data_IF_525384235672
#
_entry.id   IF_525384235672
#
_cell.length_a   1.000
_cell.length_b   1.000
_cell.length_c   1.000
_cell.angle_alpha   90.00
_cell.angle_beta   90.00
_cell.angle_gamma   90.00
#
_symmetry.space_group_name_H-M   'P 1'
#
loop_
_entity.id
_entity.type
_entity.pdbx_description
1 polymer ?
#
# COMPACT_ATOMS: atom_id res chain seq x y z
N UNK A 1 33.25 23.23 -4.39
CA UNK A 1 32.45 21.93 -5.06
C UNK A 1 30.70 21.23 -4.61
N UNK A 2 30.11 22.88 -5.37
CA UNK A 2 28.67 22.46 -5.05
C UNK A 2 27.75 21.95 -6.53
N UNK A 3 27.63 20.80 -6.89
CA UNK A 3 27.27 20.50 -8.18
C UNK A 3 25.61 20.96 -7.92
N UNK A 4 25.08 21.93 -8.81
CA UNK A 4 23.74 22.08 -9.06
C UNK A 4 22.93 20.53 -10.15
N UNK A 5 21.63 20.13 -9.39
CA UNK A 5 20.91 19.43 -10.23
C UNK A 5 20.06 19.90 -11.59
N UNK A 6 20.62 19.35 -12.30
CA UNK A 6 19.27 20.02 -13.80
C UNK A 6 18.36 18.99 -13.77
N UNK A 7 16.75 19.66 -13.31
CA UNK A 7 15.94 19.09 -13.75
C UNK A 7 15.66 18.90 -15.17
N UNK A 8 15.68 18.59 -15.79
CA UNK A 8 15.02 17.71 -17.32
C UNK A 8 13.85 17.00 -16.94
N UNK A 9 12.94 17.70 -17.77
CA UNK A 9 11.49 17.35 -17.88
C UNK A 9 11.16 17.14 -18.90
N UNK A 10 11.12 15.72 -19.50
CA UNK A 10 10.33 14.73 -20.62
C UNK A 10 9.93 15.76 -21.15
N UNK A 11 10.08 16.09 -22.57
CA UNK A 11 8.97 16.58 -23.80
C UNK A 11 7.92 14.86 -23.61
N UNK A 12 6.67 15.44 -23.41
CA UNK A 12 5.77 14.77 -24.40
C UNK A 12 5.08 15.92 -24.67
N UNK A 13 4.42 15.90 -26.07
CA UNK A 13 3.70 16.35 -26.73
C UNK A 13 2.14 15.50 -26.44
N UNK A 14 1.20 16.25 -26.60
CA UNK A 14 0.06 15.82 -27.38
C UNK A 14 -1.24 16.80 -27.64
N UNK A 15 -1.74 17.35 -28.76
CA UNK A 15 -3.27 18.30 -29.25
C UNK A 15 -2.60 19.48 -29.86
N UNK A 16 -2.01 19.78 -30.72
CA UNK A 16 -2.53 20.86 -31.54
C UNK A 16 -4.32 20.70 -32.33
N UNK A 17 -5.14 21.13 -31.95
CA UNK A 17 -6.06 21.08 -32.76
C UNK A 17 -6.26 22.00 -33.86
N UNK A 18 -7.11 21.83 -34.60
CA UNK A 18 -6.64 22.82 -36.33
C UNK A 18 -7.45 23.99 -36.24
N UNK A 19 -7.04 24.98 -36.74
CA UNK A 19 -7.83 25.99 -37.51
C UNK A 19 -7.19 26.51 -38.98
N UNK A 20 -8.04 26.13 -39.79
CA UNK A 20 -7.75 26.51 -41.20
C UNK A 20 -7.84 27.98 -41.38
N UNK A 21 -7.33 28.04 -42.72
CA UNK A 21 -7.42 29.32 -43.79
C UNK A 21 -7.32 30.93 -43.29
N UNK A 22 -6.18 31.62 -43.75
CA UNK A 22 -6.12 32.68 -44.50
C UNK A 22 -4.88 33.20 -45.16
N UNK A 23 -4.61 33.01 -47.03
CA UNK A 23 -3.90 33.52 -47.27
C UNK A 23 -3.86 34.86 -47.75
N UNK A 24 -2.99 35.65 -47.11
CA UNK A 24 -2.86 37.20 -47.07
C UNK A 24 -1.29 37.55 -47.57
N UNK A 25 -0.97 38.36 -48.85
CA UNK A 25 0.25 37.98 -49.59
C UNK A 25 1.07 38.92 -49.31
N UNK A 26 2.39 39.06 -49.22
CA UNK A 26 3.07 40.38 -49.20
C UNK A 26 3.15 41.33 -49.39
N UNK A 27 4.00 42.56 -48.87
CA UNK A 27 4.73 43.26 -49.35
C UNK A 27 5.68 44.23 -48.02
N UNK A 28 6.62 45.04 -48.79
CA UNK A 28 7.47 45.28 -47.59
C UNK A 28 7.39 47.23 -47.71
N UNK A 29 8.07 47.26 -46.79
CA UNK A 29 8.98 48.32 -46.26
C UNK A 29 8.52 49.73 -45.85
N UNK A 30 9.26 49.71 -44.30
CA UNK A 30 9.23 51.42 -43.76
C UNK A 30 10.43 51.16 -42.68
N UNK A 31 11.49 51.26 -42.78
CA UNK A 31 12.71 51.67 -41.72
C UNK A 31 12.73 53.02 -41.61
N UNK A 32 12.34 53.21 -39.72
CA UNK A 32 12.50 54.24 -38.97
C UNK A 32 13.32 53.55 -37.60
N UNK A 33 14.14 54.25 -36.90
CA UNK A 33 15.41 53.84 -36.15
C UNK A 33 15.11 53.21 -35.13
N UNK A 34 15.89 52.62 -34.43
CA UNK A 34 16.88 51.95 -33.49
C UNK A 34 16.92 53.55 -32.55
N UNK A 35 17.05 53.92 -31.40
CA UNK A 35 16.15 53.11 -30.18
C UNK A 35 16.05 54.06 -28.97
N UNK A 36 15.44 53.65 -27.96
CA UNK A 36 16.13 53.43 -27.07
C UNK A 36 15.85 52.50 -25.45
N UNK A 37 16.51 52.12 -24.68
CA UNK A 37 16.44 51.43 -23.77
C UNK A 37 15.01 51.19 -22.69
N UNK A 38 15.38 49.76 -22.37
CA UNK A 38 14.90 49.74 -21.34
C UNK A 38 13.23 49.37 -21.25
N UNK A 39 12.58 49.21 -21.83
CA UNK A 39 11.05 49.18 -21.19
C UNK A 39 11.01 47.63 -21.07
N UNK A 40 12.16 47.40 -19.71
CA UNK A 40 11.30 46.48 -18.60
C UNK A 40 9.74 46.59 -18.49
N UNK A 41 9.08 45.28 -18.91
CA UNK A 41 7.75 45.86 -18.16
C UNK A 41 7.72 45.40 -16.71
N UNK A 42 7.71 46.65 -16.19
CA UNK A 42 7.75 46.35 -14.59
C UNK A 42 6.50 45.83 -14.24
N UNK A 43 6.05 44.73 -13.71
CA UNK A 43 5.38 44.18 -13.02
C UNK A 43 5.10 44.76 -11.48
N UNK A 44 4.65 45.66 -11.14
CA UNK A 44 4.34 45.63 -9.51
C UNK A 44 3.88 44.34 -9.09
N UNK A 45 4.48 43.96 -8.29
CA UNK A 45 3.91 42.95 -7.45
C UNK A 45 2.35 43.68 -6.82
N UNK A 46 1.59 43.43 -7.24
CA UNK A 46 0.29 43.45 -6.43
C UNK A 46 0.23 43.14 -4.75
N UNK A 47 -0.37 43.90 -3.75
CA UNK A 47 -0.27 43.47 -2.60
C UNK A 47 -0.22 41.90 -2.26
N UNK A 48 0.84 42.36 -0.81
CA UNK A 48 1.10 40.65 -0.38
C UNK A 48 -0.20 40.10 0.26
N UNK A 49 -1.31 39.93 -0.72
CA UNK A 49 -2.35 38.91 0.18
C UNK A 49 -1.81 37.55 -0.20
N UNK A 50 -1.00 36.94 0.41
CA UNK A 50 -1.04 35.61 0.93
C UNK A 50 -2.21 34.90 0.80
N UNK A 51 -2.23 33.93 0.40
CA UNK A 51 -3.04 32.85 0.51
C UNK A 51 -2.82 32.25 1.84
N UNK A 52 -4.24 31.82 2.56
CA UNK A 52 -3.73 30.78 3.37
C UNK A 52 -3.37 29.55 2.72
N UNK A 53 -3.31 28.56 3.30
CA UNK A 53 -2.78 26.98 3.20
C UNK A 53 -4.52 26.67 3.12
N UNK A 54 -4.05 26.11 1.69
CA UNK A 54 -5.42 25.81 0.80
C UNK A 54 -5.90 24.07 1.02
N UNK A 55 -4.53 23.35 1.56
CA UNK A 55 -4.51 22.42 2.23
C UNK A 55 -4.84 22.15 3.56
N UNK A 56 -6.33 21.92 3.93
CA UNK A 56 -6.67 22.15 5.40
C UNK A 56 -6.48 20.46 5.83
N UNK A 57 -6.05 19.50 5.08
CA UNK A 57 -5.84 18.23 5.75
C UNK A 57 -4.75 17.42 6.81
N UNK A 58 -4.56 16.21 6.65
CA UNK A 58 -3.47 16.01 7.09
C UNK A 58 -3.52 15.19 8.46
N UNK A 59 -4.60 15.73 9.71
CA UNK A 59 -4.43 16.21 11.45
C UNK A 59 -5.07 14.64 11.92
N UNK A 60 -4.87 13.47 10.72
CA UNK A 60 -5.31 12.51 11.28
C UNK A 60 -4.89 11.94 12.65
N UNK A 61 -5.32 11.22 13.65
CA UNK A 61 -4.71 11.04 14.50
C UNK A 61 -4.02 9.16 14.10
N UNK A 62 -3.28 8.90 15.26
CA UNK A 62 -2.84 7.36 14.52
C UNK A 62 -3.69 6.14 14.87
N UNK A 63 -3.69 5.30 13.61
CA UNK A 63 -4.64 3.83 14.01
C UNK A 63 -4.04 3.05 15.15
N UNK A 64 -2.91 2.95 15.44
CA UNK A 64 -2.41 2.12 16.38
C UNK A 64 -2.23 0.45 16.09
N UNK A 65 -2.16 0.41 14.72
CA UNK A 65 -1.85 -0.94 14.42
C UNK A 65 -0.66 -1.52 14.26
N UNK A 66 -0.88 -2.70 14.39
CA UNK A 66 1.04 -3.17 14.96
C UNK A 66 0.56 -4.69 15.43
N UNK A 67 1.46 -5.27 15.57
CA UNK A 67 1.42 -6.78 16.09
C UNK A 67 1.11 -6.75 17.25
N UNK A 68 0.07 -7.26 17.73
CA UNK A 68 0.26 -7.40 19.54
C UNK A 68 0.90 -8.76 20.40
N UNK A 69 0.72 -9.73 19.67
CA UNK A 69 1.49 -11.09 20.04
C UNK A 69 2.73 -11.14 19.58
N UNK A 70 4.02 -11.58 20.21
CA UNK A 70 5.66 -11.75 19.04
C UNK A 70 5.94 -12.68 18.93
N UNK A 71 6.54 -13.43 18.35
CA UNK A 71 6.86 -14.91 18.37
C UNK A 71 7.11 -15.30 19.89
N UNK A 72 6.89 -16.94 19.97
CA UNK A 72 6.99 -17.24 21.17
C UNK A 72 5.99 -17.31 22.23
N UNK A 73 5.43 -15.66 21.88
CA UNK A 73 4.01 -15.90 22.83
C UNK A 73 2.73 -17.08 23.54
N UNK A 74 2.50 -16.86 24.75
CA UNK A 74 1.38 -18.04 24.25
C UNK A 74 0.07 -16.92 24.42
N UNK A 75 -0.69 -17.76 23.38
CA UNK A 75 -2.33 -16.88 23.60
C UNK A 75 -3.00 -18.28 23.32
N UNK A 76 -4.81 -17.27 24.15
CA UNK A 76 -5.14 -18.00 23.80
C UNK A 76 -6.30 -17.56 22.76
N UNK A 77 -7.31 -18.84 22.65
CA UNK A 77 -8.66 -18.50 21.69
C UNK A 77 -9.24 -17.30 21.67
N UNK A 78 -8.96 -16.84 20.60
CA UNK A 78 -9.81 -15.46 20.52
C UNK A 78 -9.12 -13.97 20.38
N UNK A 79 -7.71 -14.39 20.98
CA UNK A 79 -6.95 -13.01 21.17
C UNK A 79 -6.69 -12.71 19.81
N UNK A 80 -6.12 -11.31 19.80
CA UNK A 80 -6.03 -10.46 18.98
C UNK A 80 -4.45 -10.64 18.61
N UNK A 81 -3.40 -11.02 17.42
CA UNK A 81 -2.32 -11.05 16.88
C UNK A 81 -2.07 -10.01 16.52
N UNK A 82 -2.69 -9.52 15.39
CA UNK A 82 -2.37 -8.29 14.34
C UNK A 82 -3.18 -7.64 14.32
N UNK A 83 -3.15 -5.94 14.10
CA UNK A 83 -4.28 -4.89 13.72
C UNK A 83 -3.23 -4.67 12.20
N UNK A 84 -4.12 -4.34 11.06
CA UNK A 84 -2.84 -3.84 10.02
C UNK A 84 -4.23 -3.41 9.28
N UNK A 85 -3.92 -2.17 8.59
CA UNK A 85 -4.67 -1.80 7.40
C UNK A 85 -4.70 -2.31 5.96
N UNK A 86 -3.16 -2.78 5.37
CA UNK A 86 -2.99 -3.77 4.40
C UNK A 86 -2.38 -5.12 4.84
N UNK A 87 -2.90 -6.47 4.25
CA UNK A 87 -2.64 -7.83 4.34
C UNK A 87 -1.01 -7.82 4.47
N UNK A 88 -0.41 -7.35 5.39
CA UNK A 88 1.38 -8.03 6.08
C UNK A 88 1.45 -9.11 5.83
N UNK A 89 0.80 -9.21 7.30
CA UNK A 89 1.17 -10.91 7.72
C UNK A 89 -0.70 -11.70 7.42
N UNK A 90 -0.09 -12.93 7.07
CA UNK A 90 -1.21 -13.58 6.71
C UNK A 90 -1.64 -14.75 7.34
N UNK A 91 -2.72 -15.23 7.79
CA UNK A 91 -3.44 -16.08 8.76
C UNK A 91 -2.66 -17.55 8.12
N UNK A 92 -2.16 -18.13 9.06
CA UNK A 92 -1.92 -19.41 8.59
C UNK A 92 -2.13 -20.63 9.90
N UNK A 93 -1.57 -21.31 9.97
CA UNK A 93 -2.71 -22.82 11.07
C UNK A 93 -3.20 -22.13 12.16
N UNK A 94 -4.28 -22.34 12.99
CA UNK A 94 -5.14 -22.10 13.93
C UNK A 94 -5.04 -20.56 14.10
N UNK A 95 -5.11 -19.62 12.98
CA UNK A 95 -5.26 -18.27 12.56
C UNK A 95 -6.05 -17.82 11.60
N UNK A 96 -7.65 -16.99 12.42
CA UNK A 96 -8.66 -16.22 11.91
C UNK A 96 -8.31 -15.10 11.08
N UNK A 97 -9.06 -14.55 10.01
CA UNK A 97 -9.06 -13.06 9.36
C UNK A 97 -10.71 -12.90 9.73
N UNK A 98 -10.48 -11.26 10.47
CA UNK A 98 -11.69 -10.64 10.24
C UNK A 98 -11.63 -9.95 8.90
N UNK A 99 -13.14 -8.94 8.90
CA UNK A 99 -13.35 -8.12 7.94
C UNK A 99 -12.52 -7.10 7.71
N UNK A 100 -11.72 -6.59 8.50
CA UNK A 100 -10.89 -5.51 8.75
C UNK A 100 -9.42 -5.94 8.55
N UNK A 101 -9.31 -7.22 8.37
CA UNK A 101 -8.23 -7.96 8.12
C UNK A 101 -7.26 -8.05 9.04
N UNK A 102 -8.11 -8.31 10.41
CA UNK A 102 -7.07 -8.38 11.46
C UNK A 102 -6.77 -9.57 12.06
N UNK A 103 -5.61 -10.61 12.10
CA UNK A 103 -5.58 -11.27 12.36
C UNK A 103 -6.14 -11.71 14.39
N UNK A 104 -6.24 -13.20 14.17
CA UNK A 104 -6.58 -13.56 15.81
C UNK A 104 -6.67 -15.06 15.93
N UNK A 105 -6.46 -15.17 16.80
CA UNK A 105 -5.98 -16.87 17.40
C UNK A 105 -7.17 -17.69 17.54
N UNK A 106 -7.62 -18.90 16.48
CA UNK A 106 -8.68 -19.72 17.11
C UNK A 106 -8.25 -20.96 17.87
N UNK A 107 -7.42 -21.22 18.35
CA UNK A 107 -6.85 -22.02 19.83
C UNK A 107 -6.01 -21.29 20.19
N UNK A 108 -5.13 -22.49 21.51
CA UNK A 108 -4.72 -21.72 22.74
C UNK A 108 -3.39 -22.60 21.94
N UNK A 109 -2.41 -21.68 22.23
CA UNK A 109 -1.04 -21.87 22.02
C UNK A 109 0.22 -21.20 21.86
N UNK A 110 1.38 -21.15 20.85
CA UNK A 110 2.41 -20.63 21.25
C UNK A 110 2.55 -20.11 19.36
N UNK A 111 2.71 -18.61 19.35
CA UNK A 111 2.62 -17.96 17.88
C UNK A 111 3.87 -18.32 17.57
N UNK A 112 3.73 -18.12 16.39
CA UNK A 112 5.21 -18.70 15.66
C UNK A 112 5.35 -18.13 14.04
N UNK A 113 6.02 -17.36 13.67
CA UNK A 113 5.72 -16.54 12.15
C UNK A 113 6.88 -17.66 11.11
N UNK A 114 6.44 -17.53 9.79
CA UNK A 114 7.32 -18.09 9.30
C UNK A 114 7.02 -17.41 7.49
N UNK A 115 8.14 -17.70 6.51
CA UNK A 115 7.61 -17.74 5.48
C UNK A 115 7.59 -19.12 4.33
N UNK A 116 6.37 -19.13 3.86
CA UNK A 116 5.52 -19.93 3.17
C UNK A 116 5.49 -19.49 1.77
N UNK A 117 5.15 -20.31 0.81
CA UNK A 117 4.82 -19.86 -0.54
C UNK A 117 3.57 -19.72 -0.36
N UNK A 118 2.94 -18.46 -1.34
CA UNK A 118 1.49 -18.14 -1.39
C UNK A 118 0.91 -18.50 -2.65
N UNK A 119 0.19 -19.29 -2.55
CA UNK A 119 -0.63 -19.81 -3.33
C UNK A 119 -1.71 -18.91 -3.12
N UNK A 120 -2.57 -17.87 -3.75
CA UNK A 120 -3.92 -17.04 -3.97
C UNK A 120 -4.98 -17.90 -4.31
N UNK A 121 -6.55 -17.83 -4.42
CA UNK A 121 -7.42 -18.44 -4.69
C UNK A 121 -7.49 -17.86 -6.01
N UNK A 122 -8.12 -19.05 -6.90
CA UNK A 122 -7.62 -18.06 -8.84
C UNK A 122 -8.76 -16.89 -9.13
N UNK A 123 -9.99 -17.23 -8.24
CA UNK A 123 -10.70 -15.87 -8.40
C UNK A 123 -10.15 -14.26 -7.73
N UNK A 124 -8.98 -14.34 -7.16
CA UNK A 124 -8.87 -12.96 -6.71
C UNK A 124 -7.79 -12.51 -7.47
N UNK A 125 -8.00 -10.98 -7.41
CA UNK A 125 -7.11 -10.23 -8.22
C UNK A 125 -5.14 -10.68 -8.36
N UNK A 126 -4.74 -10.70 -6.97
CA UNK A 126 -3.86 -11.06 -6.54
C UNK A 126 -3.48 -12.99 -7.17
N UNK A 127 -4.30 -13.38 -7.69
CA UNK A 127 -3.66 -14.58 -8.60
C UNK A 127 -2.95 -14.40 -9.91
N UNK A 128 -3.74 -12.71 -10.33
CA UNK A 128 -3.48 -12.25 -11.75
C UNK A 128 -1.89 -11.93 -11.75
N UNK A 129 -1.73 -11.33 -10.26
CA UNK A 129 -0.06 -11.02 -10.32
C UNK A 129 0.72 -12.19 -10.41
N UNK A 130 0.18 -13.29 -9.59
CA UNK A 130 1.52 -14.63 -10.13
C UNK A 130 1.31 -15.46 -11.13
N UNK A 131 0.43 -15.06 -11.86
CA UNK A 131 0.37 -15.82 -13.49
C UNK A 131 1.26 -14.90 -13.85
N UNK A 132 1.36 -13.68 -13.71
CA UNK A 132 2.64 -12.47 -14.32
C UNK A 132 3.81 -12.90 -14.12
N UNK A 133 4.35 -13.80 -13.62
CA UNK A 133 5.73 -13.46 -12.85
C UNK A 133 6.29 -14.66 -13.44
N UNK A 134 7.11 -14.38 -13.83
CA UNK A 134 8.68 -15.53 -15.42
C UNK A 134 8.64 -16.73 -14.46
N UNK A 135 8.51 -17.86 -15.29
CA UNK A 135 8.10 -19.38 -15.04
C UNK A 135 9.34 -19.30 -14.22
N UNK A 136 9.29 -20.29 -13.14
CA UNK A 136 10.14 -20.65 -11.63
C UNK A 136 10.42 -19.61 -10.54
N UNK A 137 9.60 -18.69 -10.85
CA UNK A 137 9.66 -17.72 -9.64
C UNK A 137 8.58 -17.94 -8.77
N UNK A 138 8.90 -17.64 -7.29
CA UNK A 138 7.91 -18.01 -6.17
C UNK A 138 7.95 -16.81 -5.49
N UNK A 139 6.16 -16.70 -4.59
CA UNK A 139 6.43 -15.44 -3.98
C UNK A 139 5.97 -15.93 -3.00
N UNK A 140 6.70 -15.72 -1.50
CA UNK A 140 7.04 -16.28 -0.63
C UNK A 140 6.31 -14.79 0.53
N UNK A 141 5.20 -15.52 1.27
CA UNK A 141 5.15 -14.16 2.06
C UNK A 141 5.04 -14.55 3.64
N UNK A 142 5.22 -13.74 4.66
CA UNK A 142 5.17 -13.98 5.90
C UNK A 142 3.86 -14.82 6.02
N UNK A 143 3.38 -15.61 7.43
CA UNK A 143 2.27 -16.10 7.87
C UNK A 143 2.71 -15.79 9.42
N UNK A 144 1.55 -16.41 9.97
CA UNK A 144 1.33 -16.61 11.64
C UNK A 144 0.91 -17.71 11.85
N UNK A 145 1.53 -18.09 12.58
CA UNK A 145 0.61 -19.72 12.84
C UNK A 145 0.32 -19.87 14.47
N UNK A 146 -0.49 -20.46 15.03
CA UNK A 146 -0.48 -21.10 16.40
C UNK A 146 -0.39 -22.34 16.49
N UNK A 147 0.28 -22.55 17.39
CA UNK A 147 0.38 -23.87 17.69
C UNK A 147 0.29 -24.64 19.02
N UNK A 148 -0.87 -25.35 19.00
CA UNK A 148 -1.73 -25.71 19.84
C UNK A 148 -0.75 -26.39 21.26
N UNK A 149 -1.16 -26.17 22.41
CA UNK A 149 0.04 -26.49 23.68
C UNK A 149 -1.15 -27.23 24.17
N UNK A 150 -2.52 -27.45 23.90
CA UNK A 150 -3.39 -28.13 24.59
C UNK A 150 -3.97 -29.31 23.87
N UNK A 151 -4.01 -30.75 24.36
CA UNK A 151 -4.65 -31.71 23.55
C UNK A 151 -5.77 -32.19 23.58
N UNK A 152 -6.85 -31.80 22.53
CA UNK A 152 -8.33 -32.07 22.62
C UNK A 152 -8.62 -33.11 23.45
N UNK A 153 -8.72 -33.09 24.45
CA UNK A 153 -9.56 -34.36 25.77
C UNK A 153 -8.81 -35.38 25.82
N UNK A 154 -8.80 -35.99 27.06
CA UNK A 154 -8.40 -36.76 27.92
C UNK A 154 -9.24 -37.80 28.13
N UNK A 155 -9.23 -39.14 27.22
CA UNK A 155 -9.71 -40.46 27.45
C UNK A 155 -9.56 -40.78 28.73
N UNK A 156 -10.96 -40.81 29.77
CA UNK A 156 -11.16 -41.41 30.92
C UNK A 156 -11.62 -42.53 30.91
N UNK A 157 -11.08 -43.47 31.71
CA UNK A 157 -12.12 -45.13 31.90
C UNK A 157 -13.50 -44.64 32.75
N UNK A 158 -14.41 -44.55 32.24
CA UNK A 158 -15.38 -43.79 33.01
C UNK A 158 -16.38 -45.18 33.95
N UNK A 159 -16.12 -46.37 33.54
CA UNK A 159 -16.81 -47.34 34.41
C UNK A 159 -15.93 -49.09 33.88
N UNK A 160 -15.85 -49.68 35.05
CA UNK A 160 -15.61 -50.76 34.67
C UNK A 160 -16.45 -51.75 35.08
N UNK A 161 -17.79 -51.77 34.68
CA UNK A 161 -18.91 -52.78 35.25
C UNK A 161 -18.41 -54.24 34.54
N UNK A 162 -17.77 -54.95 35.16
CA UNK A 162 -17.71 -56.50 35.10
C UNK A 162 -19.36 -57.03 34.76
N UNK A 163 -19.30 -57.48 33.09
CA UNK A 163 -20.75 -58.30 32.46
C UNK A 163 -20.89 -59.28 33.62
N UNK A 164 -21.58 -58.68 34.58
CA UNK A 164 -22.25 -60.00 35.32
C UNK A 164 -23.50 -60.50 34.73
N UNK A 165 -23.63 -61.87 33.89
CA UNK A 165 -24.73 -62.17 33.32
C UNK A 165 -24.55 -63.57 33.48
#
# INVERSE_FOLDING_TARGET
MTISPQRLKCTEDFKMAALTSLLLKSRPGTLLPCQPFWVVSWRDASKKSGGSSKNLGGRSPGRRYGIKHLDGNFVHAGNILATQGQLRWRPGAHVGIGTNRTLYALEDGIVRFTKEVYIPPPRTPEALSVMKLPRGAVLYKTFINVVPTKQEGVFKLIDMHLWQH
#
